data_IF_659314485125
#
_entry.id   IF_659314485125
#
_cell.length_a   1.000
_cell.length_b   1.000
_cell.length_c   1.000
_cell.angle_alpha   90.00
_cell.angle_beta   90.00
_cell.angle_gamma   90.00
#
_symmetry.space_group_name_H-M   'P 1'
#
loop_
_entity.id
_entity.type
_entity.pdbx_description
1 polymer ?
#
# COMPACT_ATOMS: atom_id res chain seq x y z
N UNK A 1 -18.02 -9.21 -18.00
CA UNK A 1 -17.21 -9.00 -16.65
C UNK A 1 -17.04 -7.67 -16.42
N UNK A 2 -16.86 -7.83 -14.76
CA UNK A 2 -16.73 -6.44 -14.10
C UNK A 2 -15.31 -6.02 -14.05
N UNK A 3 -15.09 -4.92 -14.03
CA UNK A 3 -13.77 -3.86 -14.15
C UNK A 3 -12.91 -4.83 -13.21
N UNK A 4 -12.95 -5.58 -11.86
CA UNK A 4 -12.44 -5.99 -10.75
C UNK A 4 -11.80 -7.41 -11.17
N UNK A 5 -12.46 -8.16 -12.25
CA UNK A 5 -12.25 -9.54 -12.89
C UNK A 5 -11.46 -9.31 -13.96
N UNK A 6 -11.58 -8.66 -15.00
CA UNK A 6 -10.70 -7.87 -15.64
C UNK A 6 -9.60 -7.85 -15.80
N UNK A 7 -9.40 -6.70 -14.55
CA UNK A 7 -7.72 -6.74 -13.99
C UNK A 7 -7.57 -7.62 -13.38
N UNK A 8 -7.79 -8.50 -12.39
CA UNK A 8 -7.48 -9.57 -11.50
C UNK A 8 -6.90 -10.64 -12.72
N UNK A 9 -7.53 -10.98 -14.27
CA UNK A 9 -6.93 -11.44 -14.98
C UNK A 9 -5.64 -11.09 -15.64
N UNK A 10 -5.45 -9.70 -15.53
CA UNK A 10 -4.52 -9.08 -16.47
C UNK A 10 -3.42 -9.04 -15.60
N UNK A 11 -3.66 -8.93 -14.40
CA UNK A 11 -2.21 -8.72 -13.17
C UNK A 11 -2.13 -9.85 -11.73
N UNK A 12 -3.08 -10.88 -12.16
CA UNK A 12 -2.91 -12.04 -11.42
C UNK A 12 -3.57 -11.68 -10.45
N UNK A 13 -3.59 -10.24 -9.66
CA UNK A 13 -4.47 -9.82 -8.49
C UNK A 13 -5.60 -8.70 -8.40
N UNK A 14 -6.55 -9.01 -7.21
CA UNK A 14 -7.46 -8.16 -7.33
C UNK A 14 -6.62 -6.75 -6.95
N UNK A 15 -7.63 -5.84 -7.65
CA UNK A 15 -6.94 -4.20 -7.96
C UNK A 15 -7.01 -3.73 -6.02
N UNK A 16 -7.54 -4.26 -4.93
CA UNK A 16 -7.42 -3.85 -3.87
C UNK A 16 -5.78 -4.14 -3.22
N UNK A 17 -5.80 -5.54 -3.43
CA UNK A 17 -4.02 -5.81 -3.06
C UNK A 17 -3.31 -5.75 -3.88
N UNK A 18 -3.49 -4.87 -5.11
CA UNK A 18 -2.12 -4.58 -5.96
C UNK A 18 -2.01 -3.02 -5.50
N UNK A 19 -3.22 -2.21 -5.40
CA UNK A 19 -2.81 -0.95 -4.75
C UNK A 19 -2.59 -0.66 -3.47
N UNK A 20 -2.78 -2.05 -2.60
CA UNK A 20 -2.29 -2.32 -1.74
C UNK A 20 -0.63 -2.52 -1.60
N UNK A 21 0.17 -3.00 -2.51
CA UNK A 21 1.18 -3.78 -2.60
C UNK A 21 2.12 -2.32 -2.92
N UNK A 22 1.09 -1.55 -4.06
CA UNK A 22 1.60 0.45 -4.24
C UNK A 22 1.85 1.05 -3.25
N UNK A 23 1.05 1.24 -2.45
CA UNK A 23 1.17 2.29 -1.14
C UNK A 23 2.34 1.17 -0.22
N UNK A 24 2.87 0.29 -0.19
CA UNK A 24 3.36 -0.67 0.49
C UNK A 24 5.01 0.08 0.30
N UNK A 25 5.14 -0.42 -1.16
CA UNK A 25 6.31 0.08 -1.89
C UNK A 25 6.46 1.52 -1.59
N UNK A 26 6.00 2.01 -2.30
CA UNK A 26 6.06 3.76 -1.86
C UNK A 26 6.09 4.04 -0.93
N UNK A 27 5.65 3.77 0.70
CA UNK A 27 5.70 3.96 2.06
C UNK A 27 7.44 3.44 2.35
N UNK A 28 8.00 2.15 1.97
CA UNK A 28 9.19 1.92 1.94
C UNK A 28 9.89 3.06 1.50
N UNK A 29 9.78 3.24 0.12
CA UNK A 29 10.86 4.27 -0.48
C UNK A 29 10.94 5.83 0.33
N UNK A 30 10.03 6.43 0.47
CA UNK A 30 9.63 7.51 1.08
C UNK A 30 10.65 7.03 2.42
N UNK A 31 10.63 6.00 3.28
CA UNK A 31 11.21 5.60 4.87
C UNK A 31 12.84 6.12 4.20
N UNK A 32 13.48 5.04 3.51
CA UNK A 32 14.67 5.04 3.05
C UNK A 32 14.91 6.57 2.75
N UNK A 33 14.25 7.10 2.10
CA UNK A 33 14.73 9.05 1.99
C UNK A 33 14.56 9.82 2.92
N UNK A 34 14.12 8.59 4.26
CA UNK A 34 14.46 9.89 5.69
C UNK A 34 13.55 10.15 5.95
N UNK A 35 12.02 9.96 5.36
CA UNK A 35 10.60 10.58 5.51
C UNK A 35 10.28 10.27 7.08
N UNK A 36 9.75 11.19 8.00
CA UNK A 36 9.55 10.61 9.13
C UNK A 36 7.60 9.53 8.91
N UNK A 37 7.59 8.39 9.60
CA UNK A 37 5.97 7.61 8.94
C UNK A 37 4.85 8.54 9.25
N UNK A 38 4.99 9.95 10.43
CA UNK A 38 3.71 10.31 10.07
C UNK A 38 3.63 11.42 9.48
N UNK A 39 3.99 11.75 8.16
CA UNK A 39 4.12 12.20 7.12
C UNK A 39 4.09 11.35 6.13
N UNK A 40 4.80 10.28 5.98
CA UNK A 40 4.65 9.03 5.06
C UNK A 40 3.08 8.70 5.03
N UNK A 41 2.43 8.62 6.32
CA UNK A 41 0.98 8.03 6.43
C UNK A 41 0.09 9.22 5.86
N UNK A 42 0.13 10.51 6.26
CA UNK A 42 -0.56 11.65 5.71
C UNK A 42 -0.50 11.39 4.27
N UNK A 43 0.77 11.54 3.31
CA UNK A 43 0.58 11.76 2.15
C UNK A 43 0.04 10.14 1.05
N UNK A 44 -0.10 9.26 2.13
CA UNK A 44 -0.54 7.88 1.56
C UNK A 44 -1.66 7.81 1.37
N UNK A 45 -2.56 9.11 2.48
CA UNK A 45 -3.80 9.27 2.69
C UNK A 45 -4.40 8.12 3.91
N UNK A 46 -3.62 8.07 5.20
CA UNK A 46 -4.02 7.77 6.07
C UNK A 46 -4.23 8.79 7.26
N UNK A 47 -5.40 8.63 7.55
CA UNK A 47 -5.45 9.61 9.03
C UNK A 47 -5.07 9.13 10.31
N UNK A 48 -4.46 7.80 10.45
CA UNK A 48 -3.61 7.45 11.61
C UNK A 48 -2.03 6.31 11.33
N UNK A 49 -1.21 6.75 11.59
CA UNK A 49 -0.36 6.41 11.91
C UNK A 49 0.25 4.60 11.80
N UNK A 50 -0.60 4.84 12.83
CA UNK A 50 -0.76 3.10 13.37
C UNK A 50 -1.26 2.29 11.93
N UNK A 51 -2.37 2.79 11.12
CA UNK A 51 -3.04 2.00 9.82
C UNK A 51 -2.15 1.80 8.97
N UNK A 52 -1.45 2.45 8.34
CA UNK A 52 0.22 2.48 7.96
C UNK A 52 1.03 0.82 8.35
N UNK A 53 1.25 1.42 9.94
CA UNK A 53 2.71 0.63 10.17
C UNK A 53 1.64 -0.93 10.33
N UNK A 54 0.70 -0.94 10.55
CA UNK A 54 -0.46 -2.29 10.43
C UNK A 54 -0.48 -2.86 8.99
N UNK A 55 -0.13 -1.91 7.78
CA UNK A 55 -0.39 -2.33 6.71
C UNK A 55 0.97 -2.94 6.14
N UNK A 56 2.09 -2.00 6.92
CA UNK A 56 3.45 -2.35 6.94
C UNK A 56 4.19 -4.14 7.30
N UNK A 57 3.78 -4.34 8.82
CA UNK A 57 3.68 -5.05 9.37
C UNK A 57 3.35 -6.48 8.99
N UNK A 58 2.20 -6.65 8.01
CA UNK A 58 1.37 -7.95 7.64
C UNK A 58 2.09 -8.30 6.54
N UNK A 59 3.24 -8.40 6.16
CA UNK A 59 4.00 -9.47 5.36
C UNK A 59 4.92 -10.08 5.72
N UNK A 60 4.34 -11.06 6.51
CA UNK A 60 5.01 -12.36 6.84
C UNK A 60 4.61 -13.45 5.58
N UNK A 61 5.16 -13.49 4.55
CA UNK A 61 4.79 -14.83 3.22
C UNK A 61 4.12 -16.03 4.00
#
# INVERSE_FOLDING_TARGET
PTIARYFKQCYGITPMKYIRRLKKSYAKLLRSQGMPWKQIAYKLGYKYVQNLKRMIRNDNI
#
